data_IF_406799077511
#
_entry.id   IF_406799077511
#
_cell.length_a   1.000
_cell.length_b   1.000
_cell.length_c   1.000
_cell.angle_alpha   90.00
_cell.angle_beta   90.00
_cell.angle_gamma   90.00
#
_symmetry.space_group_name_H-M   'P 1'
#
loop_
_entity.id
_entity.type
_entity.pdbx_description
1 polymer ?
#
# COMPACT_ATOMS: atom_id res chain seq x y z
N UNK A 1 17.97 -13.60 11.82
CA UNK A 1 19.12 -12.80 10.85
C UNK A 1 18.82 -11.45 10.26
N UNK A 2 17.81 -11.57 9.31
CA UNK A 2 17.47 -10.65 8.39
C UNK A 2 16.49 -9.33 9.22
N UNK A 3 15.88 -9.58 9.89
CA UNK A 3 15.30 -8.79 10.98
C UNK A 3 16.21 -7.95 11.65
N UNK A 4 17.14 -8.79 12.18
CA UNK A 4 18.32 -8.39 13.18
C UNK A 4 18.97 -6.96 12.41
N UNK A 5 19.55 -7.26 10.79
CA UNK A 5 20.49 -6.69 10.84
C UNK A 5 20.19 -5.46 9.52
N UNK A 6 18.71 -5.63 9.20
CA UNK A 6 17.89 -4.68 8.50
C UNK A 6 18.32 -3.16 9.07
N UNK A 7 18.46 -2.53 10.14
CA UNK A 7 19.10 -0.91 10.19
C UNK A 7 20.23 -1.02 10.40
N UNK A 8 21.18 -2.20 10.45
CA UNK A 8 22.63 -1.85 10.92
C UNK A 8 23.56 -2.19 9.14
N UNK A 9 23.04 -3.82 8.40
CA UNK A 9 23.48 -3.94 7.62
C UNK A 9 22.08 -4.72 6.02
N UNK A 10 21.30 -3.54 6.11
CA UNK A 10 20.33 -4.28 4.91
C UNK A 10 20.68 -4.96 3.56
N UNK A 11 22.00 -4.85 2.90
CA UNK A 11 22.45 -6.00 2.22
C UNK A 11 22.44 -6.96 2.22
N UNK A 12 23.29 -7.53 3.39
CA UNK A 12 23.40 -8.73 4.21
C UNK A 12 21.96 -9.20 4.64
N UNK A 13 21.30 -8.35 5.19
CA UNK A 13 19.43 -8.61 5.55
C UNK A 13 19.15 -9.64 4.40
N UNK A 14 19.16 -8.45 3.18
CA UNK A 14 18.60 -9.07 2.38
C UNK A 14 19.34 -9.90 1.46
N UNK A 15 20.04 -10.44 1.58
CA UNK A 15 21.05 -12.06 1.10
C UNK A 15 20.46 -12.95 2.08
N UNK A 16 19.73 -12.87 3.29
CA UNK A 16 19.76 -13.57 3.79
C UNK A 16 18.04 -13.83 3.71
N UNK A 17 17.38 -12.92 3.41
CA UNK A 17 16.02 -13.07 3.10
C UNK A 17 16.20 -13.83 1.13
N UNK A 18 17.09 -13.73 0.68
CA UNK A 18 16.94 -14.03 -0.49
C UNK A 18 17.48 -16.16 -0.16
N UNK A 19 17.70 -15.86 0.63
CA UNK A 19 18.29 -17.61 0.63
C UNK A 19 16.90 -18.05 1.42
N UNK A 20 15.68 -17.43 2.41
CA UNK A 20 15.16 -17.72 3.10
C UNK A 20 13.88 -18.15 1.74
N UNK A 21 14.09 -17.59 1.11
CA UNK A 21 12.55 -17.51 0.08
C UNK A 21 13.45 -18.43 -0.97
N UNK A 22 14.64 -18.89 -1.29
CA UNK A 22 14.81 -20.14 -2.32
C UNK A 22 14.46 -21.80 -1.62
N UNK A 23 14.57 -21.31 -0.29
CA UNK A 23 13.53 -22.88 0.77
C UNK A 23 12.46 -22.86 1.12
N UNK A 24 11.60 -21.15 0.96
CA UNK A 24 10.51 -21.39 1.94
C UNK A 24 10.07 -20.31 0.78
N UNK A 25 9.81 -20.62 -0.53
CA UNK A 25 8.97 -19.43 -1.24
C UNK A 25 7.26 -19.30 -1.16
N UNK A 26 6.85 -20.53 -0.71
CA UNK A 26 5.74 -20.19 0.02
C UNK A 26 5.04 -19.93 1.51
N UNK A 27 6.04 -19.58 1.73
CA UNK A 27 5.37 -19.06 3.16
C UNK A 27 5.82 -17.37 3.53
N UNK A 28 4.14 -16.77 3.51
CA UNK A 28 3.90 -15.23 3.79
C UNK A 28 5.48 -14.26 4.52
N UNK A 29 5.67 -15.09 5.88
CA UNK A 29 6.78 -13.98 6.16
C UNK A 29 8.02 -13.95 5.58
N UNK A 30 8.63 -15.33 4.85
CA UNK A 30 10.10 -15.04 4.00
C UNK A 30 9.42 -14.33 2.81
N UNK A 31 8.36 -14.20 2.22
CA UNK A 31 8.34 -13.22 1.31
C UNK A 31 8.04 -11.98 2.04
N UNK A 32 7.65 -11.31 2.66
CA UNK A 32 7.43 -10.33 3.39
C UNK A 32 8.90 -9.86 3.78
N UNK A 33 10.03 -10.63 4.51
CA UNK A 33 11.15 -10.44 4.60
C UNK A 33 11.49 -10.06 3.67
N UNK A 34 11.49 -10.57 2.81
CA UNK A 34 12.53 -10.25 1.02
C UNK A 34 11.81 -9.07 0.23
N UNK A 35 10.65 -8.61 0.97
CA UNK A 35 10.23 -7.43 0.52
C UNK A 35 10.73 -5.84 1.09
N UNK A 36 10.86 -6.39 2.65
CA UNK A 36 11.29 -5.09 3.19
C UNK A 36 12.68 -5.44 3.01
N UNK A 37 13.68 -5.98 3.37
CA UNK A 37 14.85 -6.17 3.05
C UNK A 37 15.38 -5.41 1.38
N UNK A 38 14.74 -5.77 0.17
CA UNK A 38 14.43 -5.35 -1.17
C UNK A 38 14.46 -3.78 -1.17
N UNK A 39 13.20 -3.30 -0.56
CA UNK A 39 13.28 -2.31 0.02
C UNK A 39 13.43 -1.39 0.80
N UNK A 40 14.03 -1.63 1.65
CA UNK A 40 15.31 -0.87 2.46
C UNK A 40 16.95 -0.77 1.59
N UNK A 41 16.95 -1.96 0.58
CA UNK A 41 18.09 -1.34 -0.26
C UNK A 41 17.86 -0.70 -1.46
N UNK A 42 16.86 -0.55 -1.68
CA UNK A 42 16.29 0.29 -2.78
C UNK A 42 15.80 -0.17 -4.29
N UNK A 43 15.89 -1.21 -4.10
CA UNK A 43 15.42 -2.54 -5.29
C UNK A 43 13.39 -2.70 -5.02
N UNK A 44 13.32 -1.23 -5.43
CA UNK A 44 11.60 -0.80 -5.46
C UNK A 44 11.20 -1.97 -6.47
N UNK A 45 11.46 -2.71 -7.50
CA UNK A 45 11.15 -3.19 -8.77
C UNK A 45 10.88 -4.75 -7.80
N UNK A 46 11.56 -5.27 -7.33
CA UNK A 46 11.71 -6.18 -6.60
C UNK A 46 11.07 -6.45 -5.25
N UNK A 47 11.01 -5.21 -4.21
CA UNK A 47 9.41 -5.31 -2.85
C UNK A 47 8.27 -5.19 -3.71
N UNK A 48 8.02 -4.34 -4.76
CA UNK A 48 6.68 -4.18 -5.31
C UNK A 48 6.54 -5.61 -5.52
N UNK A 49 6.93 -6.47 -6.51
CA UNK A 49 6.60 -8.07 -6.97
C UNK A 49 6.41 -8.63 -5.38
N UNK A 50 7.10 -8.65 -4.39
CA UNK A 50 6.92 -9.43 -3.40
C UNK A 50 5.81 -9.15 -2.59
N UNK A 51 5.84 -7.60 -2.52
CA UNK A 51 4.35 -6.99 -1.91
C UNK A 51 3.07 -7.71 -2.53
N UNK A 52 2.99 -7.23 -3.35
CA UNK A 52 2.07 -7.73 -4.37
C UNK A 52 1.75 -9.77 -4.01
N UNK A 53 2.68 -9.65 -4.11
CA UNK A 53 2.35 -11.72 -3.81
C UNK A 53 1.85 -12.15 -2.82
N UNK A 54 2.54 -10.85 -1.80
CA UNK A 54 2.28 -11.20 -0.37
C UNK A 54 0.74 -10.86 0.08
N UNK A 55 0.38 -9.84 -0.89
CA UNK A 55 -0.82 -9.81 -0.60
C UNK A 55 -2.38 -10.53 -1.30
N UNK A 56 -1.62 -11.55 -2.37
CA UNK A 56 -2.27 -12.54 -2.77
C UNK A 56 -2.56 -13.80 -2.55
N UNK A 57 -1.65 -13.83 -1.39
CA UNK A 57 -0.91 -15.11 -0.39
C UNK A 57 -1.84 -14.70 1.13
N UNK A 58 -1.92 -13.43 1.65
CA UNK A 58 -2.53 -12.96 2.90
C UNK A 58 -3.71 -12.47 2.61
N UNK A 59 -4.29 -11.73 1.37
CA UNK A 59 -5.49 -10.87 1.58
C UNK A 59 -5.30 -9.69 2.14
N UNK A 60 -4.23 -9.43 2.75
CA UNK A 60 -4.29 -8.03 3.75
C UNK A 60 -3.25 -7.39 2.88
N UNK A 61 -4.01 -6.00 3.55
CA UNK A 61 -3.17 -4.73 2.49
C UNK A 61 -2.25 -3.91 3.78
N UNK A 62 -1.77 -4.81 4.71
CA UNK A 62 -1.09 -4.24 5.59
C UNK A 62 0.44 -3.30 5.30
N UNK A 63 0.74 -3.71 3.82
CA UNK A 63 2.19 -3.02 3.41
C UNK A 63 1.72 -1.76 2.03
N UNK A 64 0.44 -1.41 1.54
CA UNK A 64 -0.05 -0.76 1.16
C UNK A 64 0.94 0.36 0.88
N UNK A 65 1.37 1.20 1.89
CA UNK A 65 2.52 2.29 2.08
C UNK A 65 3.36 1.97 1.22
N UNK A 66 4.07 0.98 1.54
CA UNK A 66 5.72 0.68 0.72
C UNK A 66 4.73 0.28 -0.73
N UNK A 67 4.08 -0.43 -1.17
CA UNK A 67 3.56 -0.39 -2.64
C UNK A 67 3.33 0.75 -3.20
N UNK A 68 2.78 1.70 -2.56
CA UNK A 68 2.68 3.04 -2.84
C UNK A 68 4.07 3.58 -3.40
N UNK A 69 5.24 3.92 -2.26
CA UNK A 69 6.48 4.17 -2.60
C UNK A 69 7.24 3.41 -3.35
N UNK A 70 7.10 2.18 -3.63
CA UNK A 70 7.49 1.14 -4.91
C UNK A 70 7.40 1.64 -5.88
N UNK A 71 6.09 2.04 -5.98
CA UNK A 71 5.41 2.38 -7.59
C UNK A 71 6.48 3.81 -7.51
N UNK A 72 6.13 4.77 -6.87
CA UNK A 72 6.83 6.27 -6.38
C UNK A 72 8.54 5.65 -7.10
N UNK A 73 9.12 4.87 -6.43
CA UNK A 73 10.49 4.66 -6.95
C UNK A 73 10.80 3.76 -7.81
N UNK A 74 9.87 3.27 -8.72
CA UNK A 74 10.39 2.28 -10.43
C UNK A 74 9.96 3.92 -11.22
N UNK A 75 9.38 5.25 -10.53
CA UNK A 75 9.12 6.04 -11.49
C UNK A 75 7.33 6.13 -12.31
N UNK A 76 6.37 5.73 -11.26
CA UNK A 76 4.93 5.65 -11.57
C UNK A 76 4.35 6.35 -10.65
N UNK A 77 4.40 8.07 -10.15
CA UNK A 77 3.70 8.29 -9.26
C UNK A 77 2.33 8.28 -9.22
N UNK A 78 1.94 8.09 -11.03
CA UNK A 78 0.60 7.83 -10.77
C UNK A 78 -0.04 6.79 -10.17
N UNK A 79 0.32 5.94 -10.72
CA UNK A 79 0.24 4.03 -10.35
C UNK A 79 0.08 4.15 -9.12
N UNK A 80 1.37 5.06 -8.18
CA UNK A 80 1.32 4.93 -6.76
C UNK A 80 -0.09 5.53 -6.24
N UNK A 81 -0.84 6.99 -6.79
CA UNK A 81 -1.52 6.96 -6.09
C UNK A 81 -3.37 6.52 -6.71
N UNK A 82 -3.60 5.37 -7.63
CA UNK A 82 -3.78 4.63 -7.78
C UNK A 82 -3.83 3.31 -7.11
N UNK A 83 -2.89 3.05 -6.60
CA UNK A 83 -3.06 1.67 -5.43
C UNK A 83 -3.25 2.41 -4.08
N UNK A 84 -2.75 3.06 -3.77
CA UNK A 84 -2.95 3.99 -2.51
C UNK A 84 -4.90 4.13 -2.26
N UNK A 85 -5.31 4.64 -3.72
CA UNK A 85 -6.65 5.30 -3.15
C UNK A 85 -7.35 3.86 -3.31
N UNK A 86 -7.03 2.49 -4.49
CA UNK A 86 -7.67 1.47 -3.81
C UNK A 86 -7.54 0.43 -2.74
N UNK A 87 -7.05 1.28 -1.79
CA UNK A 87 -6.83 0.64 -0.34
C UNK A 87 -8.12 0.78 0.39
N UNK A 88 -8.88 -0.09 1.33
CA UNK A 88 -9.93 0.12 2.20
C UNK A 88 -9.25 0.62 3.76
N UNK A 89 -9.34 2.05 3.58
CA UNK A 89 -8.78 2.51 4.91
C UNK A 89 -9.05 1.86 6.38
N UNK A 90 -10.48 1.58 6.61
CA UNK A 90 -10.98 0.92 7.56
C UNK A 90 -10.54 -0.74 8.24
N UNK A 91 -9.91 -1.00 7.21
CA UNK A 91 -9.38 -2.46 7.25
C UNK A 91 -7.84 -2.00 7.88
N UNK A 92 -7.51 -0.73 7.83
CA UNK A 92 -5.41 -0.03 7.95
C UNK A 92 -5.67 -0.43 9.73
N UNK A 93 -4.66 -0.25 10.14
CA UNK A 93 -4.25 0.48 11.71
C UNK A 93 -4.21 1.77 11.37
N UNK A 94 -3.91 2.71 12.81
CA UNK A 94 -3.54 4.02 12.27
C UNK A 94 -2.26 4.42 11.66
N UNK A 95 -1.72 3.84 12.20
CA UNK A 95 -0.11 3.83 11.89
C UNK A 95 -0.44 3.42 10.21
N UNK A 96 -0.49 2.41 9.54
CA UNK A 96 -0.74 1.98 8.20
C UNK A 96 -1.34 3.34 7.43
N UNK A 97 -2.09 3.83 7.93
CA UNK A 97 -2.87 5.04 7.62
C UNK A 97 -2.14 6.22 7.31
N UNK A 98 -1.04 6.15 8.06
CA UNK A 98 -0.60 7.55 8.53
C UNK A 98 0.98 7.27 7.19
N UNK A 99 1.16 5.53 7.23
CA UNK A 99 2.17 5.52 6.32
C UNK A 99 1.49 5.84 4.91
N UNK A 100 0.54 5.30 4.57
CA UNK A 100 -0.23 5.76 3.28
C UNK A 100 -0.09 6.92 3.18
N UNK A 101 -0.45 7.65 3.73
CA UNK A 101 -0.62 9.26 3.82
C UNK A 101 0.32 10.11 3.06
N UNK A 102 1.48 9.71 4.06
CA UNK A 102 3.09 10.15 3.52
C UNK A 102 3.65 9.45 2.07
N UNK A 103 3.38 8.60 1.96
CA UNK A 103 3.44 8.01 0.59
C UNK A 103 2.76 8.20 -0.56
N UNK A 104 1.32 8.70 -0.31
CA UNK A 104 0.85 9.51 -1.08
C UNK A 104 1.58 10.91 -1.47
N UNK A 105 1.51 11.70 -0.32
CA UNK A 105 2.12 12.73 -0.24
C UNK A 105 3.03 12.74 -1.57
N UNK A 106 3.84 11.94 -0.94
CA UNK A 106 5.32 11.87 -1.95
C UNK A 106 4.71 11.88 -3.08
N UNK A 107 4.30 10.85 -3.22
CA UNK A 107 3.78 10.87 -5.13
C UNK A 107 3.21 11.96 -5.60
N UNK A 108 2.76 12.94 -4.98
CA UNK A 108 2.00 14.51 -5.14
C UNK A 108 3.20 15.08 -5.62
N UNK A 109 4.34 15.24 -5.10
CA UNK A 109 5.44 15.93 -5.01
C UNK A 109 6.33 15.43 -6.15
N UNK A 110 6.27 14.41 -6.44
CA UNK A 110 6.88 13.47 -7.63
C UNK A 110 6.11 13.81 -8.96
N UNK A 111 4.99 14.72 -9.13
CA UNK A 111 3.94 15.10 -9.91
C UNK A 111 3.94 16.54 -9.96
N UNK A 112 5.13 17.43 -9.35
CA UNK A 112 5.04 18.45 -8.91
C UNK A 112 3.14 19.08 -8.49
N UNK A 113 2.84 18.24 -7.67
CA UNK A 113 1.12 18.85 -7.23
C UNK A 113 1.63 18.75 -5.75
N UNK A 114 1.80 20.16 -5.33
CA UNK A 114 2.68 20.47 -3.78
C UNK A 114 1.60 21.21 -2.67
N UNK A 115 0.62 21.84 -3.61
CA UNK A 115 -0.36 21.94 -2.64
C UNK A 115 -1.45 20.46 -2.23
N UNK A 116 -1.51 19.76 -3.17
CA UNK A 116 -1.62 18.34 -2.79
C UNK A 116 -1.55 17.32 -2.09
N UNK A 117 -0.16 17.79 -2.14
CA UNK A 117 0.52 16.75 -0.82
C UNK A 117 0.74 17.17 0.11
N UNK A 118 0.42 18.43 0.07
CA UNK A 118 -0.16 18.94 2.00
C UNK A 118 -1.45 18.57 2.35
N UNK A 119 -2.51 18.39 1.55
CA UNK A 119 -3.90 18.21 1.54
C UNK A 119 -3.59 16.22 1.74
N UNK A 120 -2.73 15.93 1.15
CA UNK A 120 -2.77 14.43 1.96
C UNK A 120 -2.41 14.00 3.08
N UNK A 121 -1.52 14.97 3.77
CA UNK A 121 -1.54 14.72 4.76
C UNK A 121 -2.14 15.16 5.94
N UNK A 122 -3.45 15.52 5.56
CA UNK A 122 -4.18 16.60 6.46
C UNK A 122 -5.09 15.03 6.85
N UNK A 123 -4.93 14.40 7.66
CA UNK A 123 -5.89 13.12 7.99
C UNK A 123 -5.83 13.32 9.59
N UNK A 124 -7.48 12.70 9.70
CA UNK A 124 -8.17 12.41 10.67
C UNK A 124 -7.27 12.32 12.36
N UNK A 125 -6.38 11.59 12.23
CA UNK A 125 -5.45 11.07 13.07
C UNK A 125 -4.37 11.89 13.49
N UNK A 126 -3.89 12.94 12.96
CA UNK A 126 -3.25 13.76 12.96
C UNK A 126 -3.61 15.15 14.08
N UNK A 127 -3.04 14.58 15.41
CA UNK A 127 -3.11 15.69 16.46
C UNK A 127 -2.10 16.39 16.83
N UNK A 128 -1.46 17.77 16.22
CA UNK A 128 -0.12 17.92 16.56
C UNK A 128 0.04 18.29 18.24
N UNK A 129 -1.07 17.93 18.80
CA UNK A 129 -0.45 17.96 20.53
C UNK A 129 -0.14 16.87 21.20
N UNK A 130 -0.59 15.70 20.56
CA UNK A 130 -0.03 14.47 21.03
C UNK A 130 0.60 13.63 20.06
N UNK A 131 1.95 12.71 20.69
CA UNK A 131 2.74 12.11 20.38
C UNK A 131 2.52 11.07 20.68
N UNK A 132 2.19 10.10 19.12
CA UNK A 132 2.78 8.94 18.78
C UNK A 132 3.75 8.52 17.95
N UNK A 133 4.16 7.00 17.95
CA UNK A 133 5.38 6.19 17.70
C UNK A 133 4.73 7.03 16.30
N UNK A 134 4.35 7.14 15.58
CA UNK A 134 4.29 7.71 13.49
C UNK A 134 4.21 9.10 14.24
N UNK A 135 3.51 9.65 14.91
CA UNK A 135 3.59 11.36 14.43
C UNK A 135 5.05 12.62 14.25
N UNK A 136 6.20 11.62 14.60
CA UNK A 136 7.18 12.18 14.39
C UNK A 136 7.54 12.39 12.55
N UNK A 137 7.49 11.33 12.26
CA UNK A 137 7.36 11.33 10.34
C UNK A 137 5.80 11.97 9.49
N UNK A 138 5.15 12.10 10.05
CA UNK A 138 4.22 12.96 9.40
C UNK A 138 4.22 14.89 9.51
N UNK A 139 4.56 14.35 11.36
CA UNK A 139 5.36 16.03 11.33
C UNK A 139 6.22 16.96 10.17
N UNK A 140 7.04 15.56 10.28
CA UNK A 140 8.34 15.53 9.31
C UNK A 140 7.60 15.73 7.93
N UNK A 141 7.45 15.15 7.43
CA UNK A 141 6.36 15.03 6.38
C UNK A 141 5.63 16.83 5.56
N UNK A 142 4.89 16.78 6.69
CA UNK A 142 4.15 18.11 6.92
C UNK A 142 5.15 19.49 6.64
N UNK A 143 6.29 19.42 7.61
CA UNK A 143 7.30 20.63 7.41
C UNK A 143 7.93 20.59 6.27
N UNK A 144 8.59 19.54 5.55
CA UNK A 144 9.25 19.43 3.80
C UNK A 144 8.09 19.79 2.71
N UNK A 145 7.07 19.43 3.18
CA UNK A 145 5.78 20.03 2.46
C UNK A 145 5.83 21.39 2.27
N UNK A 146 5.36 21.89 3.55
CA UNK A 146 5.44 23.48 3.64
C UNK A 146 6.41 24.20 3.17
N UNK A 147 8.02 23.52 3.39
CA UNK A 147 9.03 24.22 3.30
C UNK A 147 9.06 24.30 1.38
N UNK A 148 8.45 23.25 0.78
CA UNK A 148 8.83 22.81 -0.43
C UNK A 148 7.56 24.23 -1.49
N UNK A 149 6.81 24.62 -0.50
CA UNK A 149 5.78 26.17 -0.60
C UNK A 149 6.20 26.99 -0.17
N UNK A 150 7.16 27.25 0.18
CA UNK A 150 7.82 28.71 0.58
C UNK A 150 7.36 29.20 1.81
N UNK A 151 6.31 28.04 2.76
CA UNK A 151 6.12 28.26 3.77
C UNK A 151 6.86 27.85 4.92
N UNK A 152 7.83 28.64 4.92
CA UNK A 152 9.33 28.67 5.68
C UNK A 152 8.96 28.96 7.60
N UNK A 153 8.07 29.30 7.88
CA UNK A 153 7.71 29.86 8.87
C UNK A 153 7.22 28.56 10.08
N UNK A 154 6.03 28.42 9.00
CA UNK A 154 4.94 27.01 9.10
C UNK A 154 5.69 26.07 9.22
N UNK A 155 6.19 25.64 8.20
CA UNK A 155 7.36 24.63 8.06
C UNK A 155 8.52 24.23 9.40
N UNK A 156 8.76 25.30 9.83
CA UNK A 156 9.84 25.36 10.88
C UNK A 156 9.34 25.28 12.55
N UNK A 157 7.81 26.02 12.34
CA UNK A 157 6.83 25.56 13.61
C UNK A 157 6.54 23.80 13.59
N UNK A 158 6.65 22.94 12.29
CA UNK A 158 6.34 21.80 11.88
C UNK A 158 7.16 20.61 12.33
N UNK A 159 8.88 21.48 11.93
CA UNK A 159 9.80 20.35 12.44
C UNK A 159 10.25 20.77 13.42
N UNK A 160 9.52 21.43 14.33
CA UNK A 160 9.84 21.78 15.86
C UNK A 160 8.94 20.41 16.81
N UNK A 161 8.03 20.69 16.16
CA UNK A 161 6.64 19.48 16.29
C UNK A 161 7.46 18.00 16.54
N UNK A 162 7.82 17.96 15.02
CA UNK A 162 8.38 16.58 15.02
C UNK A 162 9.94 16.16 16.08
N UNK A 163 9.94 16.83 16.51
CA UNK A 163 11.65 16.77 17.12
C UNK A 163 11.16 16.79 18.37
N UNK A 164 9.78 17.41 19.00
CA UNK A 164 9.42 17.18 20.42
C UNK A 164 9.10 16.30 20.50
N UNK A 165 8.49 15.33 19.34
CA UNK A 165 7.07 14.43 19.52
C UNK A 165 8.14 13.10 19.34
N UNK A 166 9.31 13.82 18.51
CA UNK A 166 10.68 11.94 18.83
C UNK A 166 11.10 12.27 19.89
N UNK A 167 11.62 13.23 20.49
CA UNK A 167 12.02 13.06 22.29
C UNK A 167 11.46 12.31 23.28
N UNK A 168 9.93 12.92 22.78
CA UNK A 168 8.77 12.42 23.91
C UNK A 168 8.55 11.25 24.36
N UNK A 169 8.85 10.14 22.93
CA UNK A 169 8.87 8.88 22.30
C UNK A 169 10.19 8.13 22.77
N UNK A 170 11.37 8.86 22.94
CA UNK A 170 12.70 8.34 23.49
C UNK A 170 12.23 8.59 24.74
N UNK A 171 11.95 9.39 25.23
CA UNK A 171 12.00 9.40 27.48
C UNK A 171 10.98 8.65 27.23
N UNK A 172 9.98 8.37 27.05
CA UNK A 172 8.84 7.05 27.00
C UNK A 172 9.79 5.73 27.30
N UNK A 173 10.40 5.48 25.86
CA UNK A 173 11.55 4.10 25.97
C UNK A 173 12.30 4.45 26.78
N UNK A 174 12.80 5.08 27.07
CA UNK A 174 13.70 5.21 28.11
C UNK A 174 13.33 4.89 29.61
N UNK A 175 12.32 5.31 30.07
CA UNK A 175 11.64 4.58 31.11
C UNK A 175 10.91 3.64 31.43
N UNK A 176 10.74 3.11 30.18
CA UNK A 176 10.06 1.99 29.88
C UNK A 176 11.21 0.61 30.37
N UNK A 177 12.86 0.77 30.08
CA UNK A 177 13.77 0.23 30.23
C UNK A 177 14.21 0.18 31.48
N UNK A 178 13.64 0.61 32.55
CA UNK A 178 14.72 0.32 33.92
C UNK A 178 14.20 -0.83 34.60
N UNK A 179 15.21 -1.83 33.99
CA UNK A 179 15.63 -2.95 34.59
C UNK A 179 15.71 -3.50 36.83
N UNK A 180 14.75 -3.28 36.79
CA UNK A 180 14.38 -4.05 38.31
C UNK A 180 15.01 -4.97 39.00
N UNK A 181 16.49 -5.27 38.66
CA UNK A 181 17.23 -6.14 39.15
C UNK A 181 16.65 -6.80 40.69
N UNK A 182 15.99 -7.71 40.70
CA UNK A 182 16.03 -8.36 41.85
C UNK A 182 16.78 -8.87 42.38
N UNK A 183 18.09 -9.00 43.68
CA UNK A 183 18.67 -9.83 44.00
C UNK A 183 18.31 -11.05 44.51
N UNK A 184 18.14 -11.98 43.55
CA UNK A 184 17.85 -13.24 44.11
C UNK A 184 18.69 -13.76 44.79
N UNK A 185 18.73 -13.14 46.70
CA UNK A 185 19.58 -14.05 47.61
C UNK A 185 19.12 -15.84 47.39
N UNK A 186 20.42 -16.07 47.25
CA UNK A 186 20.61 -17.76 46.99
C UNK A 186 20.33 -18.50 48.20
N UNK A 187 18.81 -19.16 48.77
CA UNK A 187 19.35 -19.86 49.94
C UNK A 187 19.96 -21.09 49.77
N UNK A 188 20.43 -21.21 50.68
CA UNK A 188 21.99 -22.70 50.79
C UNK A 188 20.44 -23.47 51.31
N UNK A 189 20.81 -24.56 50.42
CA UNK A 189 19.43 -25.75 50.54
C UNK A 189 20.26 -26.53 51.53
N UNK A 190 20.37 -26.79 52.85
CA UNK A 190 20.88 -27.78 53.43
C UNK A 190 20.95 -28.97 52.84
N UNK A 191 21.99 -29.63 52.49
CA UNK A 191 22.03 -31.18 52.52
C UNK A 191 21.53 -32.20 53.10
N UNK A 192 20.04 -33.18 52.59
CA UNK A 192 19.34 -34.38 53.06
C UNK A 192 20.12 -35.26 53.69
N UNK A 193 20.34 -35.63 55.13
CA UNK A 193 20.98 -36.48 55.66
C UNK A 193 20.65 -37.75 54.96
N UNK A 194 21.38 -39.09 54.20
CA UNK A 194 21.51 -40.37 53.82
C UNK A 194 21.20 -41.05 55.05
N UNK A 195 20.16 -42.19 55.21
CA UNK A 195 19.70 -42.80 56.04
C UNK A 195 19.61 -44.30 55.30
N UNK A 196 19.90 -45.03 55.03
CA UNK A 196 19.99 -46.64 54.89
C UNK A 196 19.49 -47.01 56.16
N UNK A 197 18.40 -48.16 55.94
CA UNK A 197 18.58 -49.37 56.11
C UNK A 197 17.30 -50.43 56.66
N UNK A 198 17.28 -51.55 56.11
CA UNK A 198 16.22 -52.62 55.77
C UNK A 198 15.24 -52.88 56.53
N UNK A 199 14.11 -53.15 56.31
CA UNK A 199 13.88 -54.45 56.00
C UNK A 199 12.59 -54.74 55.73
N UNK A 200 12.75 -56.06 55.02
CA UNK A 200 11.21 -57.25 54.98
C UNK A 200 9.76 -57.04 53.84
N UNK A 201 10.10 -57.59 53.08
CA UNK A 201 8.89 -58.73 52.68
C UNK A 201 7.38 -58.52 52.83
N UNK A 202 6.99 -58.78 51.33
CA UNK A 202 5.55 -59.78 50.36
C UNK A 202 5.49 -58.96 49.04
N UNK A 203 5.82 -59.71 48.58
CA UNK A 203 5.45 -60.74 47.55
C UNK A 203 4.16 -60.68 46.84
N UNK A 204 4.35 -60.99 45.22
CA UNK A 204 3.57 -61.04 43.78
C UNK A 204 2.85 -59.90 43.41
N UNK A 205 2.56 -59.35 42.29
CA UNK A 205 2.68 -60.12 41.35
C UNK A 205 3.34 -59.47 39.91
N UNK A 206 3.28 -60.17 38.23
CA UNK A 206 3.75 -59.44 37.10
C UNK A 206 2.75 -58.39 36.61
N UNK A 207 3.68 -57.93 35.47
CA UNK A 207 3.69 -58.40 34.10
C UNK A 207 4.48 -57.51 33.58
N UNK A 208 4.82 -58.25 32.29
CA UNK A 208 6.28 -57.76 31.50
C UNK A 208 5.82 -57.14 30.39
N UNK A 209 6.08 -56.23 29.49
CA UNK A 209 6.09 -55.64 28.41
C UNK A 209 6.85 -54.95 27.74
N UNK A 210 8.23 -55.15 27.42
CA UNK A 210 8.77 -54.39 26.68
C UNK A 210 8.67 -54.47 24.64
N UNK A 211 8.06 -53.43 24.42
CA UNK A 211 7.60 -53.28 22.87
C UNK A 211 8.59 -52.46 22.35
N UNK A 212 9.75 -53.21 21.94
CA UNK A 212 10.79 -52.04 20.68
C UNK A 212 10.08 -52.31 19.38
N UNK A 213 10.25 -51.24 18.93
CA UNK A 213 9.81 -51.35 17.55
C UNK A 213 10.89 -50.54 16.78
N UNK A 214 11.51 -51.82 16.17
CA UNK A 214 12.41 -51.64 14.70
C UNK A 214 11.78 -52.81 13.99
N UNK A 215 11.85 -52.23 12.74
CA UNK A 215 11.15 -53.04 11.36
C UNK A 215 11.10 -52.32 10.24
N UNK A 216 12.31 -51.93 9.40
CA UNK A 216 12.57 -51.51 8.53
C UNK A 216 12.01 -52.72 7.40
N UNK A 217 11.81 -52.65 6.03
CA UNK A 217 11.91 -53.09 4.71
C UNK A 217 10.36 -52.49 3.44
N UNK A 218 10.75 -51.75 3.21
CA UNK A 218 11.42 -52.29 1.19
C UNK A 218 10.86 -52.19 0.54
N UNK A 219 10.93 -51.94 -1.53
CA UNK A 219 10.11 -52.56 -2.31
C UNK A 219 9.10 -52.66 -2.42
N UNK A 220 8.33 -52.17 -3.98
CA UNK A 220 9.48 -52.23 -5.16
C UNK A 220 8.84 -51.20 -6.17
N UNK A 221 9.45 -50.63 -6.63
CA UNK A 221 9.23 -50.44 -8.85
C UNK A 221 8.06 -51.09 -9.18
N UNK A 222 7.56 -50.81 -10.58
CA UNK A 222 7.78 -49.53 -12.08
C UNK A 222 6.92 -49.21 -12.56
N UNK A 223 6.86 -47.83 -13.35
CA UNK A 223 6.68 -48.08 -15.04
C UNK A 223 5.13 -48.20 -15.65
N UNK A 224 4.74 -47.09 -16.27
CA UNK A 224 5.23 -46.59 -17.51
C UNK A 224 4.75 -45.00 -18.35
N UNK A 225 5.37 -44.43 -18.60
CA UNK A 225 5.00 -43.70 -20.11
C UNK A 225 3.53 -42.63 -20.19
N UNK A 226 3.15 -41.38 -20.80
CA UNK A 226 3.39 -41.32 -21.96
C UNK A 226 3.72 -39.73 -22.15
N UNK A 227 4.12 -39.22 -23.32
CA UNK A 227 4.48 -38.07 -23.37
C UNK A 227 4.02 -36.79 -24.22
N UNK A 228 4.38 -35.72 -23.87
CA UNK A 228 3.95 -34.76 -25.36
C UNK A 228 4.48 -33.06 -24.26
N UNK A 229 6.00 -32.53 -24.40
CA UNK A 229 6.45 -31.66 -25.51
C UNK A 229 5.84 -29.95 -25.83
N UNK A 230 6.55 -28.82 -25.71
CA UNK A 230 6.79 -27.86 -26.14
C UNK A 230 7.76 -27.04 -25.10
N UNK A 231 8.99 -27.20 -25.14
CA UNK A 231 9.92 -25.73 -26.25
C UNK A 231 9.34 -24.79 -26.19
N UNK A 232 10.52 -24.00 -25.62
CA UNK A 232 10.39 -22.64 -26.54
C UNK A 232 11.46 -22.10 -25.32
N UNK A 233 12.53 -21.87 -25.02
CA UNK A 233 14.04 -21.39 -24.22
C UNK A 233 14.53 -20.27 -25.43
N UNK A 234 14.92 -19.01 -25.43
CA UNK A 234 15.22 -18.20 -26.20
C UNK A 234 16.50 -17.49 -25.37
N UNK A 235 17.61 -17.94 -25.85
CA UNK A 235 19.24 -17.64 -25.42
C UNK A 235 19.70 -16.12 -25.55
N UNK A 236 20.64 -16.25 -25.10
CA UNK A 236 21.57 -14.56 -25.18
C UNK A 236 22.50 -14.59 -26.31
N UNK A 237 22.75 -14.01 -27.08
CA UNK A 237 24.13 -13.60 -28.03
C UNK A 237 24.30 -12.43 -27.50
N UNK A 238 25.50 -12.33 -26.94
CA UNK A 238 26.36 -11.13 -26.80
C UNK A 238 27.60 -11.38 -27.49
N UNK A 239 27.72 -10.85 -28.60
CA UNK A 239 29.63 -10.49 -28.57
C UNK A 239 29.60 -9.92 -30.37
N UNK A 240 30.69 -8.99 -30.10
CA UNK A 240 30.96 -8.04 -31.84
C UNK A 240 30.92 -6.55 -31.76
N UNK A 241 32.07 -5.93 -30.91
CA UNK A 241 32.95 -5.30 -30.82
C UNK A 241 33.26 -4.41 -32.52
N UNK A 242 33.35 -3.52 -33.06
CA UNK A 242 34.17 -1.97 -33.32
C UNK A 242 33.53 -1.48 -33.49
N UNK A 243 34.88 0.06 -33.34
CA UNK A 243 34.70 1.47 -33.46
C UNK A 243 35.24 2.18 -34.86
N UNK A 244 34.81 3.67 -34.98
CA UNK A 244 35.52 4.34 -35.94
C UNK A 244 34.83 5.80 -36.26
N UNK A 245 35.52 6.69 -35.56
CA UNK A 245 36.14 7.68 -36.34
C UNK A 245 34.97 8.72 -36.65
N UNK A 246 34.89 9.72 -35.97
CA UNK A 246 35.26 11.45 -36.37
C UNK A 246 35.05 12.14 -37.68
N UNK A 247 34.21 13.02 -38.00
CA UNK A 247 34.46 14.32 -38.10
C UNK A 247 34.23 15.50 -37.85
N UNK A 248 34.87 16.28 -37.20
CA UNK A 248 34.88 17.74 -36.84
C UNK A 248 35.82 18.50 -37.90
N UNK A 249 35.33 19.36 -38.61
CA UNK A 249 35.99 20.35 -39.54
C UNK A 249 34.63 21.19 -39.63
N UNK A 250 34.84 22.66 -39.60
CA UNK A 250 36.03 23.49 -39.28
C UNK A 250 34.83 25.21 -39.59
N UNK A 251 35.67 26.15 -38.37
CA UNK A 251 35.55 27.62 -38.77
C UNK A 251 34.28 28.35 -38.53
N UNK A 252 33.58 29.02 -37.99
CA UNK A 252 33.52 30.35 -38.05
C UNK A 252 34.28 31.38 -36.88
N UNK A 253 35.53 32.03 -36.77
CA UNK A 253 35.78 32.97 -36.41
C UNK A 253 34.91 33.87 -36.64
N UNK A 254 34.28 35.16 -35.14
CA UNK A 254 35.01 36.37 -34.77
C UNK A 254 34.50 36.52 -33.34
N UNK A 255 35.43 37.26 -32.39
CA UNK A 255 35.33 37.48 -31.20
C UNK A 255 34.96 39.11 -31.10
N UNK A 256 34.66 39.53 -29.39
CA UNK A 256 34.77 40.22 -28.99
C UNK A 256 33.75 42.26 -28.74
N UNK A 257 33.42 42.36 -28.30
CA UNK A 257 33.00 43.95 -27.27
C UNK A 257 31.60 43.77 -27.41
N UNK A 258 31.00 44.54 -26.08
CA UNK A 258 31.49 45.30 -25.37
C UNK A 258 30.33 45.65 -24.20
N UNK A 259 30.41 45.41 -23.10
CA UNK A 259 29.55 46.05 -21.98
C UNK A 259 29.81 47.75 -21.92
N UNK A 260 28.87 48.61 -21.58
CA UNK A 260 29.16 48.96 -20.48
C UNK A 260 27.66 49.05 -19.77
N UNK A 261 27.76 49.33 -18.32
CA UNK A 261 26.32 50.00 -17.40
C UNK A 261 25.67 51.01 -17.81
N UNK A 262 24.56 51.44 -17.29
CA UNK A 262 23.74 52.42 -16.33
C UNK A 262 23.10 53.25 -17.05
N UNK A 263 21.43 52.96 -17.30
CA UNK A 263 21.07 54.50 -16.63
C UNK A 263 19.62 53.98 -16.09
N UNK A 264 19.35 54.75 -15.48
CA UNK A 264 17.57 54.60 -14.22
C UNK A 264 16.83 54.52 -14.84
N UNK A 265 15.78 54.29 -15.03
CA UNK A 265 14.19 55.21 -14.72
C UNK A 265 13.06 53.95 -14.25
N UNK A 266 12.68 53.97 -13.28
CA UNK A 266 11.15 53.99 -13.01
C UNK A 266 10.59 55.05 -11.93
N UNK A 267 9.10 55.85 -12.03
CA UNK A 267 8.16 55.29 -12.68
C UNK A 267 7.43 56.52 -13.49
N UNK A 268 6.26 56.21 -13.30
CA UNK A 268 5.13 57.50 -13.92
C UNK A 268 3.63 56.96 -13.75
N UNK A 269 3.35 57.04 -13.13
CA UNK A 269 1.63 56.42 -12.40
C UNK A 269 1.46 57.75 -13.27
N UNK A 270 -0.41 57.28 -13.74
CA UNK A 270 -1.30 57.72 -14.18
C UNK A 270 -2.86 57.51 -14.52
N UNK A 271 -3.40 58.14 -13.56
CA UNK A 271 -4.72 57.74 -13.66
C UNK A 271 -5.82 57.98 -14.78
N UNK A 272 -6.79 57.30 -14.76
CA UNK A 272 -8.13 57.13 -15.52
C UNK A 272 -8.72 56.08 -15.86
N UNK A 273 -9.88 56.36 -15.00
CA UNK A 273 -10.92 54.89 -14.35
C UNK A 273 -12.06 55.74 -15.76
N UNK A 274 -13.22 55.16 -15.82
CA UNK A 274 -13.48 54.59 -16.75
C UNK A 274 -14.75 54.68 -17.53
N UNK A 275 -15.62 54.19 -18.88
CA UNK A 275 -16.80 54.29 -19.74
C UNK A 275 -16.62 53.54 -20.94
N UNK A 276 -17.95 52.74 -20.75
CA UNK A 276 -18.65 52.09 -22.10
C UNK A 276 -18.49 51.06 -22.08
N UNK A 277 -19.43 50.01 -22.06
CA UNK A 277 -20.26 48.88 -22.92
C UNK A 277 -19.68 48.74 -24.33
N UNK A 278 -19.67 47.75 -24.16
CA UNK A 278 -19.86 46.71 -25.59
C UNK A 278 -20.07 44.99 -25.49
N UNK A 279 -21.69 45.22 -25.84
CA UNK A 279 -21.40 43.80 -26.31
C UNK A 279 -21.56 42.55 -26.35
N UNK A 280 -21.91 41.59 -26.26
CA UNK A 280 -21.82 40.32 -26.45
C UNK A 280 -21.55 39.72 -27.57
N UNK A 281 -20.80 38.72 -27.96
CA UNK A 281 -20.96 37.89 -29.36
C UNK A 281 -21.40 36.67 -28.75
N UNK A 282 -22.19 36.41 -29.86
CA UNK A 282 -23.39 35.60 -29.80
C UNK A 282 -22.70 33.68 -29.95
N UNK A 283 -23.47 33.11 -29.52
CA UNK A 283 -23.28 31.26 -29.98
C UNK A 283 -22.74 31.10 -30.97
N UNK A 284 -21.24 29.86 -31.06
CA UNK A 284 -21.41 29.37 -32.29
C UNK A 284 -21.79 27.79 -31.16
N UNK A 285 -22.87 27.32 -31.79
CA UNK A 285 -23.37 26.11 -31.49
C UNK A 285 -22.38 24.82 -32.49
N UNK A 286 -21.68 24.01 -31.39
CA UNK A 286 -21.60 22.74 -31.58
C UNK A 286 -21.38 21.77 -30.44
N UNK A 287 -22.64 21.17 -30.11
CA UNK A 287 -23.15 20.57 -29.38
C UNK A 287 -22.79 18.99 -29.96
N UNK A 288 -21.93 18.69 -29.32
CA UNK A 288 -21.65 17.19 -30.07
C UNK A 288 -22.91 16.03 -28.33
N UNK A 289 -23.76 15.74 -28.86
CA UNK A 289 -25.16 15.36 -28.83
C UNK A 289 -24.20 14.30 -27.49
N UNK A 290 -23.74 14.34 -26.50
CA UNK A 290 -23.76 13.08 -25.49
C UNK A 290 -25.13 12.51 -24.80
N UNK A 291 -25.59 12.24 -25.57
CA UNK A 291 -27.03 10.70 -25.02
C UNK A 291 -26.25 10.21 -23.43
N UNK A 292 -27.11 10.78 -22.67
CA UNK A 292 -27.13 10.52 -21.37
C UNK A 292 -27.60 8.80 -21.00
N UNK A 293 -26.81 7.47 -21.74
CA UNK A 293 -27.45 6.57 -21.13
C UNK A 293 -26.64 5.96 -20.02
N UNK A 294 -28.05 5.93 -19.17
CA UNK A 294 -28.13 5.97 -17.84
C UNK A 294 -27.59 4.21 -17.40
N UNK A 295 -27.21 3.53 -16.70
CA UNK A 295 -26.58 2.72 -16.12
C UNK A 295 -27.92 1.50 -16.54
N UNK A 296 -29.27 2.16 -16.02
CA UNK A 296 -30.50 1.32 -16.07
C UNK A 296 -30.42 0.73 -17.73
N UNK A 297 -30.09 1.91 -18.83
CA UNK A 297 -30.65 1.18 -20.01
C UNK A 297 -29.63 0.31 -20.25
N UNK A 298 -28.04 0.59 -20.47
CA UNK A 298 -27.00 -0.40 -20.50
C UNK A 298 -27.29 -2.27 -19.44
N UNK A 299 -28.18 -2.20 -18.56
CA UNK A 299 -28.23 -3.24 -17.86
C UNK A 299 -29.37 -4.36 -18.65
N UNK A 300 -30.14 -3.36 -19.21
CA UNK A 300 -31.54 -3.72 -20.37
C UNK A 300 -31.18 -4.48 -21.06
N UNK A 301 -30.12 -3.82 -21.88
CA UNK A 301 -29.31 -4.20 -23.30
C UNK A 301 -28.64 -5.53 -23.21
N UNK A 302 -27.82 -5.74 -22.21
CA UNK A 302 -27.07 -7.00 -21.45
C UNK A 302 -28.13 -7.93 -21.39
N UNK A 303 -29.08 -8.01 -20.51
CA UNK A 303 -29.92 -8.69 -20.21
C UNK A 303 -31.03 -9.47 -21.59
N UNK A 304 -31.21 -7.99 -22.37
CA UNK A 304 -31.55 -8.91 -23.62
C UNK A 304 -30.69 -9.54 -24.49
N UNK A 305 -29.20 -9.13 -24.52
CA UNK A 305 -28.66 -9.95 -25.38
C UNK A 305 -28.53 -10.89 -24.58
N UNK A 306 -28.20 -11.58 -23.43
CA UNK A 306 -28.23 -12.82 -22.41
C UNK A 306 -29.77 -13.58 -22.49
N UNK A 307 -30.60 -13.41 -23.29
CA UNK A 307 -32.05 -14.30 -23.33
C UNK A 307 -32.74 -14.32 -21.90
N UNK A 308 -32.73 -13.42 -21.53
CA UNK A 308 -33.42 -13.14 -20.08
C UNK A 308 -34.89 -12.78 -19.60
N UNK A 309 -35.16 -11.59 -21.09
CA UNK A 309 -36.87 -11.45 -21.03
C UNK A 309 -37.36 -11.93 -21.47
N UNK A 310 -38.03 -12.20 -21.24
CA UNK A 310 -39.27 -13.75 -22.17
C UNK A 310 -40.40 -12.83 -22.52
N UNK A 311 -40.90 -12.75 -23.58
CA UNK A 311 -42.32 -12.35 -23.85
C UNK A 311 -43.09 -12.66 -22.89
N UNK A 312 -44.06 -12.03 -22.32
CA UNK A 312 -45.37 -12.86 -21.65
C UNK A 312 -46.65 -11.41 -22.39
N UNK A 313 -46.96 -11.62 -23.56
CA UNK A 313 -47.60 -11.22 -24.56
C UNK A 313 -49.38 -11.37 -23.73
N UNK A 314 -49.98 -10.07 -23.99
CA UNK A 314 -51.32 -10.33 -23.32
C UNK A 314 -52.18 -11.13 -23.91
N UNK A 315 -53.44 -11.83 -22.91
CA UNK A 315 -54.31 -12.20 -23.54
C UNK A 315 -55.55 -11.98 -22.66
N UNK A 316 -56.53 -11.74 -23.66
CA UNK A 316 -58.12 -11.04 -23.04
C UNK A 316 -58.44 -12.46 -22.66
N UNK A 317 -59.86 -12.49 -21.52
CA UNK A 317 -60.89 -12.80 -21.31
C UNK A 317 -62.27 -12.28 -21.29
N UNK A 318 -62.53 -12.25 -22.13
CA UNK A 318 -64.39 -11.94 -22.12
C UNK A 318 -64.86 -13.42 -21.47
N UNK A 319 -65.73 -13.36 -20.39
CA UNK A 319 -66.66 -14.52 -20.36
C UNK A 319 -67.97 -13.59 -19.84
N UNK A 320 -68.80 -13.66 -20.31
CA UNK A 320 -70.33 -13.13 -19.50
C UNK A 320 -70.42 -14.17 -19.05
N UNK A 321 -71.50 -13.82 -17.84
CA UNK A 321 -72.68 -14.28 -17.58
C UNK A 321 -72.91 -15.29 -16.47
N UNK A 322 -73.71 -15.00 -15.59
CA UNK A 322 -74.58 -15.70 -14.45
C UNK A 322 -74.84 -16.14 -13.22
N UNK A 323 -75.21 -15.40 -11.99
CA UNK A 323 -75.54 -15.90 -10.61
C UNK A 323 -75.85 -15.34 -9.37
N UNK A 324 -76.43 -14.58 -9.36
CA UNK A 324 -77.33 -14.36 -8.20
C UNK A 324 -76.80 -13.87 -7.05
N UNK A 325 -77.52 -12.91 -6.06
CA UNK A 325 -78.03 -12.68 -5.11
C UNK A 325 -76.58 -11.95 -3.96
N UNK A 326 -76.93 -11.22 -3.22
CA UNK A 326 -78.03 -10.10 -2.60
C UNK A 326 -77.82 -9.91 -1.27
N UNK A 327 -78.06 -8.42 -1.08
CA UNK A 327 -77.89 -7.34 0.05
C UNK A 327 -77.33 -6.19 -0.31
N UNK A 328 -78.00 -4.98 -0.15
CA UNK A 328 -78.17 -4.24 1.11
C UNK A 328 -77.37 -3.04 1.06
N UNK A 329 -76.82 -2.09 0.80
CA UNK A 329 -77.88 -0.50 1.24
C UNK A 329 -76.83 -0.15 2.28
N UNK A 330 -76.60 1.36 1.74
CA UNK A 330 -76.34 2.19 2.82
C UNK A 330 -75.12 3.53 2.66
N UNK A 331 -75.55 4.04 2.33
CA UNK A 331 -74.88 5.39 2.03
C UNK A 331 -73.65 6.23 2.25
N UNK A 332 -73.41 7.12 1.58
CA UNK A 332 -73.76 8.61 1.45
C UNK A 332 -72.99 9.04 3.11
N UNK A 333 -72.06 10.44 2.32
CA UNK A 333 -71.35 11.37 3.18
C UNK A 333 -69.67 11.40 3.09
N UNK A 334 -69.03 12.29 2.78
CA UNK A 334 -68.77 13.40 2.42
C UNK A 334 -68.50 13.57 4.20
N UNK A 335 -67.12 14.40 3.99
CA UNK A 335 -66.45 15.43 4.06
C UNK A 335 -64.83 15.65 4.88
N UNK A 336 -65.01 16.94 3.42
CA UNK A 336 -63.42 17.07 3.94
C UNK A 336 -62.69 17.12 4.36
#
# INVERSE_FOLDING_TARGET
>A
MAARLIDDDPALAHEHALAAVRHAGRVALARETLAVTAYATGDFALALRELRTLRRITGRNDHVAMIVDSERGVGRPEKALEEGRAADREELSVEQRVELAIAMSGARLDLGQTELALAELDIAEVDPDQAFPWSPGIFAARAAVLEDLGRDDEAAEWYRRADIAAEAIDQRLAEGDELEVDEVEEIEFDEAPDRDDESADDDESADDDELAYDGESAHDEASDDDAASAEDATEIESAGNEPRETESEDAADVAADDAPDEDDAQPDEDDAQPDEEAEAPEADADADAFVDVTIEDEVAEILAEAGLLGDDDAADDDTETDGSKDGEDGQDGAVR
#
